data_IF_305131737707
#
_entry.id   IF_305131737707
#
_cell.length_a   1.000
_cell.length_b   1.000
_cell.length_c   1.000
_cell.angle_alpha   90.00
_cell.angle_beta   90.00
_cell.angle_gamma   90.00
#
_symmetry.space_group_name_H-M   'P 1'
#
loop_
_entity.id
_entity.type
_entity.pdbx_description
1 polymer ?
#
# COMPACT_ATOMS: atom_id res chain seq x y z
N UNK A 1 -7.68 3.81 7.56
CA UNK A 1 -6.67 3.46 7.04
C UNK A 1 -5.53 4.37 7.20
N UNK A 2 -5.94 5.24 6.51
CA UNK A 2 -4.91 7.03 7.03
C UNK A 2 -4.13 6.92 8.22
N UNK A 3 -4.96 7.07 9.07
CA UNK A 3 -3.96 7.19 10.33
C UNK A 3 -3.05 6.10 10.46
N UNK A 4 -3.70 4.66 10.25
CA UNK A 4 -2.48 3.75 10.44
C UNK A 4 -1.46 3.72 9.25
N UNK A 5 -1.46 4.47 8.14
CA UNK A 5 -0.67 4.39 6.84
C UNK A 5 0.74 5.46 7.25
N UNK A 6 -0.27 6.75 8.27
CA UNK A 6 0.57 7.58 8.41
C UNK A 6 2.03 7.59 9.66
N UNK A 7 1.29 6.59 10.62
CA UNK A 7 1.46 5.86 11.85
C UNK A 7 2.94 5.02 10.95
N UNK A 8 2.68 4.46 9.88
CA UNK A 8 3.75 3.57 9.10
C UNK A 8 4.68 4.54 8.58
N UNK A 9 4.11 5.49 7.88
CA UNK A 9 5.19 6.55 7.22
C UNK A 9 6.67 6.89 8.35
N UNK A 10 5.75 7.75 9.55
CA UNK A 10 6.88 7.76 10.64
C UNK A 10 8.12 6.82 11.26
N UNK A 11 7.66 5.58 11.41
CA UNK A 11 8.37 4.74 10.90
C UNK A 11 9.57 4.22 10.53
N UNK A 12 9.05 4.38 8.78
CA UNK A 12 9.48 4.49 7.77
C UNK A 12 11.08 5.41 7.88
N UNK A 13 10.40 6.53 8.06
CA UNK A 13 11.51 7.83 7.90
C UNK A 13 12.35 7.75 9.07
N UNK A 14 12.27 7.00 10.02
CA UNK A 14 13.39 5.84 11.27
C UNK A 14 13.97 5.36 10.74
N UNK A 15 13.86 4.81 9.36
CA UNK A 15 14.52 3.74 9.21
C UNK A 15 14.31 2.24 9.60
N UNK A 16 13.24 2.20 10.07
CA UNK A 16 12.74 0.91 10.82
C UNK A 16 11.98 0.36 9.76
N UNK A 17 11.86 -1.32 9.97
CA UNK A 17 11.72 -2.57 8.48
C UNK A 17 10.28 -3.16 9.28
N UNK A 18 9.38 -2.90 8.32
CA UNK A 18 8.11 -3.32 8.73
C UNK A 18 7.77 -4.09 7.84
N UNK A 19 7.03 -5.07 8.48
CA UNK A 19 6.44 -6.52 7.55
C UNK A 19 5.18 -6.51 7.63
N UNK A 20 4.53 -6.12 6.16
CA UNK A 20 2.95 -6.18 6.32
C UNK A 20 2.71 -7.65 5.51
N UNK A 21 1.32 -8.25 6.31
CA UNK A 21 0.96 -9.09 5.61
C UNK A 21 -0.55 -9.49 5.79
N UNK A 22 -1.50 -10.03 5.04
CA UNK A 22 -2.70 -10.54 5.12
C UNK A 22 -2.52 -12.78 5.06
N UNK A 23 -3.79 -12.34 4.68
CA UNK A 23 -3.89 -14.38 3.95
C UNK A 23 -2.96 -14.42 3.12
N UNK A 24 -3.23 -13.38 2.06
CA UNK A 24 -2.63 -13.91 0.35
C UNK A 24 -0.85 -12.62 -0.05
N UNK A 25 -1.13 -11.95 0.85
CA UNK A 25 -0.34 -10.69 0.51
C UNK A 25 -0.42 -9.91 -0.59
N UNK A 26 -1.74 -10.48 -1.09
CA UNK A 26 -2.38 -9.33 -2.41
C UNK A 26 -3.17 -8.37 -1.95
N UNK A 27 -4.33 -8.12 -1.50
CA UNK A 27 -5.63 -7.22 -1.17
C UNK A 27 -5.10 -6.62 0.12
N UNK A 28 -5.49 -6.92 1.23
CA UNK A 28 -5.44 -5.85 2.02
C UNK A 28 -3.97 -5.12 2.48
N UNK A 29 -2.64 -6.42 2.29
CA UNK A 29 -1.58 -6.00 2.50
C UNK A 29 -0.93 -4.88 1.57
N UNK A 30 -1.08 -5.15 0.00
CA UNK A 30 -0.95 -4.28 -0.87
C UNK A 30 -1.43 -3.14 -0.68
N UNK A 31 -2.86 -2.95 -0.42
CA UNK A 31 -3.66 -1.88 -0.49
C UNK A 31 -2.77 -0.87 0.47
N UNK A 32 -2.39 -1.48 1.68
CA UNK A 32 -1.62 -1.07 3.00
C UNK A 32 -0.26 -0.41 2.83
N UNK A 33 0.42 -1.35 1.86
CA UNK A 33 1.69 -0.74 0.96
C UNK A 33 1.19 0.44 0.11
N UNK A 34 0.58 0.37 -0.47
CA UNK A 34 0.04 1.43 -1.40
C UNK A 34 -0.25 2.77 -0.59
N UNK A 35 -1.17 2.56 0.83
CA UNK A 35 -1.13 3.76 1.09
C UNK A 35 0.56 4.21 2.14
N UNK A 36 0.98 3.31 2.10
CA UNK A 36 2.26 4.21 2.77
C UNK A 36 2.77 5.35 1.70
N UNK A 37 3.11 4.66 0.57
CA UNK A 37 3.56 5.44 -0.98
C UNK A 37 2.45 6.60 -0.78
N UNK A 38 1.28 6.61 -1.04
CA UNK A 38 0.73 7.71 -0.97
C UNK A 38 0.46 8.68 -0.13
N UNK A 39 0.56 8.70 1.16
CA UNK A 39 0.91 9.45 2.21
C UNK A 39 2.16 9.75 1.94
N UNK A 40 3.27 9.55 1.55
CA UNK A 40 4.95 9.89 0.95
C UNK A 40 4.56 10.62 -0.04
N UNK A 41 3.55 11.21 -0.87
CA UNK A 41 2.96 12.18 -2.07
C UNK A 41 3.12 11.35 -3.28
N UNK A 42 3.04 9.99 -3.41
CA UNK A 42 3.00 9.22 -4.54
C UNK A 42 1.82 8.82 -5.00
N UNK A 43 1.52 9.41 -6.40
CA UNK A 43 -0.09 9.11 -6.43
C UNK A 43 -0.76 7.99 -6.51
N UNK A 44 -2.13 7.66 -6.43
CA UNK A 44 -2.76 6.56 -6.34
C UNK A 44 -2.28 5.30 -7.10
N UNK A 45 -2.31 5.93 -8.60
CA UNK A 45 -1.47 4.87 -9.51
C UNK A 45 -0.64 4.53 -9.33
N UNK A 46 0.54 5.05 -9.38
CA UNK A 46 1.95 4.78 -9.18
C UNK A 46 2.22 3.89 -8.40
N UNK A 47 1.33 4.33 -6.93
CA UNK A 47 1.37 3.52 -5.86
C UNK A 47 0.91 2.00 -5.75
N UNK A 48 -0.52 1.69 -6.24
CA UNK A 48 -0.54 0.51 -7.36
C UNK A 48 0.58 -0.09 -7.68
N UNK A 49 0.83 0.73 -8.96
CA UNK A 49 1.60 0.10 -10.16
C UNK A 49 3.51 -0.40 -9.43
N UNK A 50 4.29 0.57 -8.55
CA UNK A 50 4.92 0.11 -7.58
C UNK A 50 5.08 -0.97 -6.59
N UNK A 51 4.10 -0.61 -5.76
CA UNK A 51 4.06 -2.67 -5.16
C UNK A 51 3.64 -3.63 -5.68
N UNK A 52 2.79 -3.37 -7.44
CA UNK A 52 2.58 -4.38 -7.84
C UNK A 52 3.92 -5.40 -8.62
N UNK A 53 4.70 -4.11 -9.18
CA UNK A 53 6.04 -4.45 -9.88
C UNK A 53 6.72 -5.36 -8.36
N UNK A 54 6.71 -5.07 -7.23
CA UNK A 54 7.52 -4.98 -6.04
C UNK A 54 7.36 -6.32 -5.92
N UNK A 55 5.98 -6.59 -6.05
CA UNK A 55 5.42 -7.90 -5.74
C UNK A 55 5.50 -9.15 -6.43
N UNK A 56 5.82 -8.75 -7.90
CA UNK A 56 5.17 -9.29 -9.06
C UNK A 56 4.03 -10.25 -9.46
N UNK A 57 3.01 -9.67 -8.80
CA UNK A 57 1.87 -9.92 -9.16
C UNK A 57 0.83 -8.57 -8.88
N UNK A 58 -0.47 -8.50 -9.82
CA UNK A 58 -1.09 -7.15 -9.79
C UNK A 58 -1.56 -7.24 -8.51
N UNK A 59 -1.69 -6.00 -7.68
CA UNK A 59 -2.59 -5.81 -6.29
C UNK A 59 -3.51 -4.26 -6.47
N UNK A 60 -4.45 -4.05 -5.91
CA UNK A 60 -4.99 -5.01 -4.65
C UNK A 60 -5.56 -6.38 -5.24
N UNK A 61 -6.24 -7.25 -4.46
CA UNK A 61 -6.78 -8.56 -5.04
C UNK A 61 -8.04 -8.41 -5.99
N UNK A 62 -9.07 -7.72 -5.45
CA UNK A 62 -10.20 -7.01 -6.04
C UNK A 62 -10.37 -5.84 -6.66
N UNK A 63 -11.31 -5.99 -7.78
CA UNK A 63 -11.62 -4.89 -9.16
C UNK A 63 -12.42 -3.44 -7.25
N UNK A 64 -12.91 -3.89 -6.51
CA UNK A 64 -13.44 -3.44 -5.24
C UNK A 64 -12.39 -2.36 -4.63
N UNK A 65 -11.60 -3.21 -4.04
CA UNK A 65 -10.46 -2.61 -3.57
C UNK A 65 -9.55 -1.62 -4.32
N UNK A 66 -9.46 -2.08 -6.27
CA UNK A 66 -8.92 -1.26 -6.67
C UNK A 66 -9.57 0.15 -6.79
N UNK A 67 -10.54 0.30 -6.79
CA UNK A 67 -11.51 1.20 -6.94
C UNK A 67 -11.59 2.40 -5.87
N UNK A 68 -11.08 1.51 -4.67
CA UNK A 68 -10.95 2.31 -3.35
C UNK A 68 -9.97 2.84 -3.15
N UNK A 69 -8.50 2.16 -3.53
CA UNK A 69 -7.42 3.02 -3.82
C UNK A 69 -7.32 3.81 -4.35
N UNK A 70 -7.98 4.08 -5.64
CA UNK A 70 -8.14 5.16 -6.80
C UNK A 70 -8.61 6.17 -5.98
N UNK A 71 -9.49 6.07 -5.01
CA UNK A 71 -9.98 7.26 -4.24
C UNK A 71 -9.32 7.34 -2.97
N UNK A 72 -8.30 6.45 -2.76
CA UNK A 72 -7.67 6.77 -1.34
C UNK A 72 -6.98 8.02 -0.92
#
# INVERSE_FOLDING_TARGET
MKELAKKLVEKVNQNEKIIVHCRGGIGRAGMLCSAILIEQGISNEEAIEKVSEARGVTIPDTGEQKKWMISY
#
